data_IF_441661255497
#
_entry.id   IF_441661255497
#
_cell.length_a   1.000
_cell.length_b   1.000
_cell.length_c   1.000
_cell.angle_alpha   90.00
_cell.angle_beta   90.00
_cell.angle_gamma   90.00
#
_symmetry.space_group_name_H-M   'P 1'
#
loop_
_entity.id
_entity.type
_entity.pdbx_description
1 polymer ?
#
# COMPACT_ATOMS: atom_id res chain seq x y z
N UNK A 1 42.64 37.67 12.66
CA UNK A 1 42.10 36.86 14.08
C UNK A 1 40.39 36.30 13.48
N UNK A 2 40.18 36.02 12.43
CA UNK A 2 39.02 35.28 11.65
C UNK A 2 39.28 33.83 11.69
N UNK A 3 40.30 33.46 10.81
CA UNK A 3 40.41 32.16 10.59
C UNK A 3 40.12 31.26 11.60
N UNK A 4 40.17 31.39 12.96
CA UNK A 4 40.46 30.37 14.68
C UNK A 4 38.50 30.07 14.44
N UNK A 5 37.61 30.72 13.85
CA UNK A 5 36.01 30.82 14.47
C UNK A 5 35.62 29.66 13.47
N UNK A 6 36.08 29.43 12.18
CA UNK A 6 35.21 28.65 10.98
C UNK A 6 35.81 27.39 11.77
N UNK A 7 36.89 27.01 12.02
CA UNK A 7 37.20 25.95 12.09
C UNK A 7 36.57 24.87 13.38
N UNK A 8 35.96 25.72 14.82
CA UNK A 8 35.39 25.27 15.51
C UNK A 8 33.90 24.67 15.15
N UNK A 9 33.28 25.74 14.59
CA UNK A 9 31.78 25.19 13.97
C UNK A 9 31.69 24.46 13.26
N UNK A 10 32.92 23.97 12.06
CA UNK A 10 32.17 22.90 11.58
C UNK A 10 32.82 21.41 12.22
N UNK A 11 33.43 21.66 13.13
CA UNK A 11 34.25 20.60 14.39
C UNK A 11 33.25 20.26 15.29
N UNK A 12 32.04 21.19 15.39
CA UNK A 12 30.62 21.14 15.97
C UNK A 12 29.89 20.88 15.98
N UNK A 13 29.62 20.84 14.49
CA UNK A 13 28.33 20.38 13.02
C UNK A 13 28.96 18.72 13.10
N UNK A 14 30.05 18.38 12.65
CA UNK A 14 30.40 17.17 12.53
C UNK A 14 30.60 16.11 13.67
N UNK A 15 30.40 16.76 14.94
CA UNK A 15 30.36 16.15 16.33
C UNK A 15 28.89 16.13 16.28
N UNK A 16 28.10 16.91 16.04
CA UNK A 16 26.28 16.63 16.31
C UNK A 16 25.91 15.84 15.48
N UNK A 17 26.31 15.50 14.16
CA UNK A 17 26.04 14.61 13.30
C UNK A 17 26.65 13.56 12.92
N UNK A 18 27.60 13.09 13.86
CA UNK A 18 27.99 11.55 14.14
C UNK A 18 27.72 11.01 15.11
N UNK A 19 27.06 12.24 16.79
CA UNK A 19 26.23 11.59 17.36
C UNK A 19 24.56 11.23 17.23
N UNK A 20 24.23 11.85 16.24
CA UNK A 20 22.49 11.76 15.86
C UNK A 20 22.71 10.70 14.50
N UNK A 21 24.16 10.29 13.65
CA UNK A 21 23.89 8.77 13.36
C UNK A 21 24.65 7.62 14.15
N UNK A 22 25.28 7.86 15.31
CA UNK A 22 25.45 6.84 16.43
C UNK A 22 24.25 6.42 17.05
N UNK A 23 23.01 7.37 17.45
CA UNK A 23 22.00 6.87 17.96
C UNK A 23 20.96 6.38 17.01
N UNK A 24 20.82 6.87 15.90
CA UNK A 24 20.22 6.39 14.66
C UNK A 24 20.99 5.07 13.99
N UNK A 25 22.03 4.56 14.44
CA UNK A 25 22.74 3.09 14.11
C UNK A 25 21.60 2.44 15.31
N UNK A 26 22.37 2.81 16.27
CA UNK A 26 22.12 1.66 17.66
C UNK A 26 20.02 1.37 17.65
N UNK A 27 19.34 2.23 17.30
CA UNK A 27 18.06 2.18 16.98
C UNK A 27 17.32 1.31 15.85
N UNK A 28 18.55 1.35 14.87
CA UNK A 28 18.13 0.50 14.05
C UNK A 28 19.12 -0.88 13.86
N UNK A 29 19.98 -1.22 14.51
CA UNK A 29 20.38 -2.18 14.79
C UNK A 29 19.44 -2.68 15.75
N UNK A 30 18.83 -2.54 16.77
CA UNK A 30 18.51 -2.78 17.87
C UNK A 30 16.83 -3.70 16.97
N UNK A 31 16.24 -2.92 16.04
CA UNK A 31 14.85 -3.55 15.15
C UNK A 31 15.84 -4.40 14.22
N UNK A 32 16.70 -4.46 13.48
CA UNK A 32 17.27 -5.38 12.81
C UNK A 32 17.36 -6.85 13.68
N UNK A 33 18.46 -6.55 14.87
CA UNK A 33 18.18 -7.72 15.87
C UNK A 33 17.08 -8.27 16.06
N UNK A 34 15.89 -7.83 16.26
CA UNK A 34 14.54 -8.87 16.44
C UNK A 34 13.56 -8.68 15.48
N UNK A 35 13.72 -8.19 14.21
CA UNK A 35 13.55 -9.02 12.98
C UNK A 35 14.74 -10.30 12.73
N UNK A 36 15.64 -10.15 13.01
CA UNK A 36 16.67 -11.36 12.91
C UNK A 36 16.21 -12.36 13.73
N UNK A 37 15.96 -12.65 14.86
CA UNK A 37 15.14 -13.13 15.75
C UNK A 37 13.99 -13.67 15.53
N UNK A 38 12.66 -12.97 15.09
CA UNK A 38 11.56 -13.26 14.39
C UNK A 38 11.67 -14.18 13.52
N UNK A 39 12.75 -14.12 12.55
CA UNK A 39 12.98 -14.86 11.39
C UNK A 39 13.70 -16.40 11.82
N UNK A 40 14.29 -16.47 12.79
CA UNK A 40 15.10 -17.89 13.41
C UNK A 40 13.41 -18.57 13.84
N UNK A 41 13.04 -18.04 14.52
CA UNK A 41 11.45 -18.29 15.15
C UNK A 41 10.90 -19.03 14.79
N UNK A 42 10.46 -18.02 13.30
CA UNK A 42 9.45 -18.34 12.08
C UNK A 42 10.32 -19.86 11.25
N UNK A 43 11.60 -20.00 11.39
CA UNK A 43 12.55 -21.34 10.92
C UNK A 43 11.97 -22.40 11.78
N UNK A 44 12.20 -22.14 12.97
CA UNK A 44 12.06 -22.98 14.09
C UNK A 44 10.55 -23.18 14.00
N UNK A 45 9.55 -22.61 13.92
CA UNK A 45 8.20 -22.91 13.75
C UNK A 45 7.52 -23.96 12.70
N UNK A 46 8.17 -23.20 11.40
CA UNK A 46 8.08 -23.88 10.30
C UNK A 46 8.46 -25.14 9.92
N UNK A 47 9.42 -25.68 10.83
CA UNK A 47 10.21 -27.07 10.72
C UNK A 47 9.23 -28.02 11.53
N UNK A 48 7.68 -27.80 12.67
CA UNK A 48 7.80 -28.57 13.28
C UNK A 48 6.49 -29.15 12.40
N UNK A 49 5.96 -30.28 12.82
CA UNK A 49 5.34 -31.01 11.61
C UNK A 49 4.00 -31.04 11.93
N UNK A 50 3.51 -29.98 12.99
CA UNK A 50 2.55 -29.62 13.50
C UNK A 50 1.60 -28.80 12.17
N UNK A 51 2.71 -27.74 12.36
CA UNK A 51 2.81 -26.53 11.22
C UNK A 51 2.80 -26.90 9.66
N UNK A 52 3.08 -27.60 9.74
CA UNK A 52 3.85 -28.87 8.37
C UNK A 52 1.91 -29.18 7.62
N UNK A 53 1.44 -30.08 8.72
CA UNK A 53 0.12 -30.37 8.82
C UNK A 53 -1.27 -29.68 8.22
N UNK A 54 -0.84 -28.27 8.62
CA UNK A 54 -1.95 -27.31 8.85
C UNK A 54 -1.14 -26.01 7.80
N UNK A 55 -2.03 -26.60 6.42
CA UNK A 55 -1.36 -25.84 5.38
C UNK A 55 -1.99 -24.44 5.32
N UNK A 56 -2.72 -23.95 6.16
CA UNK A 56 -3.13 -22.68 6.56
C UNK A 56 -2.11 -22.12 6.91
N UNK A 57 -2.23 -22.65 8.45
CA UNK A 57 -0.96 -21.84 8.94
C UNK A 57 0.54 -21.92 8.09
N UNK A 58 1.34 -22.84 7.52
CA UNK A 58 2.13 -22.60 6.75
C UNK A 58 2.51 -21.73 5.48
N UNK A 59 1.27 -21.14 5.05
CA UNK A 59 0.95 -20.77 4.03
C UNK A 59 1.37 -18.91 5.25
N UNK A 60 0.94 -18.51 6.00
CA UNK A 60 1.05 -17.41 6.64
C UNK A 60 2.15 -17.48 7.01
N UNK A 61 3.15 -18.39 7.43
CA UNK A 61 4.54 -18.46 8.18
C UNK A 61 5.14 -18.18 6.93
N UNK A 62 5.24 -18.92 5.61
CA UNK A 62 6.05 -18.97 4.91
C UNK A 62 5.97 -17.60 3.63
N UNK A 63 4.53 -16.80 3.73
CA UNK A 63 4.52 -15.26 3.72
C UNK A 63 5.42 -14.56 4.49
N UNK A 64 5.45 -14.48 5.80
CA UNK A 64 6.05 -13.79 6.33
C UNK A 64 7.47 -13.57 6.46
N UNK A 65 8.12 -15.20 6.50
CA UNK A 65 9.47 -15.42 5.75
C UNK A 65 10.15 -14.48 4.49
N UNK A 66 9.13 -14.90 3.83
CA UNK A 66 9.55 -14.23 2.44
C UNK A 66 9.56 -12.90 2.42
N UNK A 67 9.26 -12.05 3.02
CA UNK A 67 8.75 -10.98 3.32
C UNK A 67 10.13 -10.32 4.44
N UNK A 68 10.44 -10.92 5.61
CA UNK A 68 11.62 -10.79 6.50
C UNK A 68 13.04 -11.09 5.23
N UNK A 69 13.11 -12.18 4.73
CA UNK A 69 14.11 -12.74 3.79
C UNK A 69 15.13 -11.67 3.20
N UNK A 70 14.41 -10.80 2.77
CA UNK A 70 15.35 -10.02 1.95
C UNK A 70 16.37 -8.62 2.55
N UNK A 71 15.59 -8.62 3.67
CA UNK A 71 15.97 -8.15 4.91
C UNK A 71 17.06 -8.39 5.89
N UNK A 72 17.10 -9.85 6.03
CA UNK A 72 17.81 -10.23 6.90
C UNK A 72 19.13 -10.83 5.90
N UNK A 73 19.31 -10.85 4.43
CA UNK A 73 20.25 -11.32 3.80
C UNK A 73 20.66 -9.66 3.40
N UNK A 74 20.17 -8.73 3.51
CA UNK A 74 21.10 -6.97 3.40
C UNK A 74 21.56 -7.20 4.66
N UNK A 75 20.94 -7.16 6.05
CA UNK A 75 21.69 -7.09 7.16
C UNK A 75 22.47 -7.80 7.58
N UNK A 76 23.12 -9.64 7.39
CA UNK A 76 24.14 -10.10 7.32
C UNK A 76 25.30 -8.96 6.34
N UNK A 77 24.89 -9.31 4.97
CA UNK A 77 25.87 -8.53 3.93
C UNK A 77 26.70 -7.13 4.93
N UNK A 78 25.66 -6.42 5.30
CA UNK A 78 26.02 -5.07 6.93
C UNK A 78 26.86 -5.68 7.63
N UNK A 79 26.69 -6.82 8.03
CA UNK A 79 27.48 -7.12 9.01
C UNK A 79 29.11 -7.38 9.05
N UNK A 80 28.74 -8.25 7.70
CA UNK A 80 30.40 -9.02 7.28
C UNK A 80 31.27 -7.70 6.84
N UNK A 81 30.61 -6.68 5.81
CA UNK A 81 31.03 -5.43 5.35
C UNK A 81 31.44 -4.81 6.34
N UNK A 82 31.18 -4.48 7.91
CA UNK A 82 31.28 -3.73 8.86
C UNK A 82 32.60 -4.75 9.67
N UNK A 83 32.85 -5.98 9.55
CA UNK A 83 33.86 -6.41 9.95
C UNK A 83 35.05 -6.22 8.94
N UNK A 84 35.02 -6.44 7.99
CA UNK A 84 35.73 -6.51 6.65
C UNK A 84 36.28 -5.28 7.11
N UNK A 85 35.77 -3.99 7.19
CA UNK A 85 35.81 -2.55 7.16
C UNK A 85 37.16 -2.44 8.27
N UNK A 86 36.90 -3.06 10.09
CA UNK A 86 37.16 -3.14 10.93
C UNK A 86 38.85 -3.62 10.96
N UNK A 87 38.69 -5.24 10.27
CA UNK A 87 40.12 -5.87 10.08
C UNK A 87 40.81 -5.12 9.37
N UNK A 88 40.54 -4.14 8.18
CA UNK A 88 41.22 -3.37 7.33
C UNK A 88 41.73 -1.87 7.66
N UNK A 89 40.70 -1.53 8.70
CA UNK A 89 41.43 -0.19 9.51
C UNK A 89 42.35 -0.62 10.62
N UNK A 90 41.98 -1.53 11.00
CA UNK A 90 43.09 -2.78 11.50
C UNK A 90 44.22 -2.87 11.57
N UNK A 91 44.38 -3.21 10.14
CA UNK A 91 45.49 -3.79 9.46
C UNK A 91 46.39 -2.41 8.59
N UNK A 92 45.82 -1.61 8.30
CA UNK A 92 46.08 -0.35 7.64
C UNK A 92 47.08 0.45 8.96
N UNK A 93 46.82 0.10 10.03
CA UNK A 93 47.30 1.10 11.39
C UNK A 93 48.67 0.31 11.58
N UNK A 94 48.84 -0.86 10.99
CA UNK A 94 49.91 -1.71 11.12
C UNK A 94 50.76 -1.96 10.30
N UNK A 95 50.55 -1.38 9.02
CA UNK A 95 51.32 -1.86 7.74
C UNK A 95 52.23 -0.48 7.80
N UNK A 96 53.46 -0.73 7.23
CA UNK A 96 54.41 0.02 6.73
C UNK A 96 54.85 0.49 5.54
N UNK A 97 54.41 -0.51 4.69
CA UNK A 97 54.72 -0.51 3.02
C UNK A 97 53.88 0.35 2.46
N UNK A 98 54.23 1.26 1.72
CA UNK A 98 53.31 2.18 1.08
C UNK A 98 52.47 2.23 -0.35
N UNK A 99 52.89 0.74 -0.95
CA UNK A 99 52.38 0.33 -2.20
C UNK A 99 50.58 -0.33 -1.29
N UNK A 100 51.40 -1.20 -0.19
CA UNK A 100 50.22 -2.17 0.40
C UNK A 100 49.02 -1.09 1.02
N UNK A 101 49.63 0.12 1.88
CA UNK A 101 48.65 1.10 2.34
C UNK A 101 47.71 1.81 1.90
N UNK A 102 48.30 1.90 0.22
CA UNK A 102 47.63 2.81 -0.48
C UNK A 102 46.49 1.72 -1.03
N UNK A 103 46.40 0.48 -1.31
CA UNK A 103 45.67 -0.68 -1.51
C UNK A 103 44.85 -0.55 -0.29
N UNK A 104 45.17 -1.13 0.88
CA UNK A 104 44.28 -0.84 1.91
C UNK A 104 43.27 0.59 2.24
N UNK A 105 43.93 1.72 1.70
CA UNK A 105 43.09 2.82 1.61
C UNK A 105 42.17 2.26 0.71
N UNK A 106 42.37 2.33 -0.52
CA UNK A 106 41.21 2.11 -1.55
C UNK A 106 40.41 1.07 -1.09
N UNK A 107 40.47 -0.27 -0.34
CA UNK A 107 39.45 -0.97 0.59
C UNK A 107 38.81 -0.23 0.98
N UNK A 108 39.12 0.29 2.24
CA UNK A 108 38.44 0.89 3.18
C UNK A 108 37.76 1.78 2.55
N UNK A 109 37.87 2.51 2.02
CA UNK A 109 37.00 3.36 0.97
C UNK A 109 35.87 2.63 -0.08
N UNK A 110 36.24 1.29 -0.35
CA UNK A 110 35.00 0.46 -1.40
C UNK A 110 33.84 0.61 -0.28
N UNK A 111 34.49 -0.65 0.78
CA UNK A 111 33.93 -0.95 1.95
C UNK A 111 32.97 0.39 2.82
N UNK A 112 33.49 1.52 2.62
CA UNK A 112 32.66 2.60 3.34
C UNK A 112 31.71 3.06 2.39
N UNK A 113 31.88 3.08 1.59
CA UNK A 113 30.28 3.16 0.51
C UNK A 113 29.98 2.22 0.68
N UNK A 114 30.09 0.85 0.48
CA UNK A 114 29.07 -0.36 0.13
C UNK A 114 28.13 -0.37 1.89
N UNK A 115 28.79 0.04 2.54
CA UNK A 115 27.95 0.00 3.99
C UNK A 115 27.11 1.16 4.19
N UNK A 116 27.87 2.77 3.49
CA UNK A 116 26.85 3.80 3.28
C UNK A 116 25.53 2.94 2.69
N UNK A 117 25.32 2.44 1.49
CA UNK A 117 24.63 2.22 0.14
C UNK A 117 23.78 1.43 1.45
N UNK A 118 24.32 0.25 2.07
CA UNK A 118 23.78 -0.73 2.22
C UNK A 118 22.69 -0.24 3.81
N UNK A 119 23.15 1.04 4.49
CA UNK A 119 22.73 1.60 5.38
C UNK A 119 21.54 2.01 5.08
N UNK A 120 21.52 2.91 3.97
CA UNK A 120 20.35 3.44 2.99
C UNK A 120 19.35 2.46 2.62
N UNK A 121 19.88 1.39 1.98
CA UNK A 121 18.48 0.48 1.41
C UNK A 121 18.16 -0.22 3.04
N UNK A 122 18.40 -0.61 4.02
CA UNK A 122 17.99 -1.27 4.96
C UNK A 122 16.92 -0.30 5.76
N UNK A 123 17.81 1.05 6.02
CA UNK A 123 16.72 1.69 6.42
C UNK A 123 15.66 1.70 5.90
N UNK A 124 15.62 2.08 4.22
CA UNK A 124 14.16 2.06 3.77
C UNK A 124 13.61 0.69 3.58
N UNK A 125 14.24 -0.46 3.86
CA UNK A 125 13.28 -1.62 3.95
C UNK A 125 12.43 -1.71 5.15
N UNK A 126 12.98 -0.80 6.48
CA UNK A 126 12.63 -0.78 7.66
C UNK A 126 10.98 0.03 7.67
N UNK A 127 11.08 0.90 7.11
CA UNK A 127 10.16 1.76 7.04
C UNK A 127 8.88 0.80 6.88
N UNK A 128 7.58 1.43 7.75
CA UNK A 128 6.60 0.54 7.93
C UNK A 128 5.55 0.41 6.59
N UNK A 129 5.46 -0.65 5.78
CA UNK A 129 4.95 -0.97 4.36
C UNK A 129 3.24 -0.77 4.40
N UNK A 130 2.86 0.01 2.98
CA UNK A 130 1.52 0.14 2.97
C UNK A 130 0.78 -1.21 3.27
N UNK A 131 -0.07 -1.30 4.21
CA UNK A 131 -0.65 -2.31 4.54
C UNK A 131 -1.88 -2.91 3.71
N UNK A 132 -2.18 -1.93 2.15
CA UNK A 132 -2.16 -2.30 0.95
C UNK A 132 -1.40 -2.40 0.14
N UNK A 133 -0.07 -2.32 0.55
CA UNK A 133 0.60 -3.09 -0.43
C UNK A 133 0.57 -4.65 -0.65
N UNK A 134 0.99 -5.15 -2.46
CA UNK A 134 1.00 -6.37 -2.63
C UNK A 134 -0.68 -6.89 -2.97
N UNK A 135 -1.90 -5.76 -3.22
CA UNK A 135 -2.80 -6.34 -3.03
C UNK A 135 -3.52 -5.64 -5.18
N UNK A 136 -4.30 -6.27 -5.43
CA UNK A 136 -4.74 -5.74 -6.97
C UNK A 136 -5.35 -4.56 -6.08
N UNK A 137 -5.70 -3.76 -7.47
CA UNK A 137 -6.38 -2.31 -7.29
C UNK A 137 -7.66 -2.44 -8.61
N UNK A 138 -8.46 -1.60 -7.94
CA UNK A 138 -9.61 -0.87 -8.34
C UNK A 138 -9.48 0.53 -8.73
N UNK A 139 -9.50 0.48 -10.05
CA UNK A 139 -8.67 2.14 -10.56
C UNK A 139 -10.28 2.70 -11.03
N UNK A 140 -10.84 3.81 -10.61
CA UNK A 140 -11.90 4.66 -11.26
C UNK A 140 -11.40 5.91 -11.90
N UNK A 141 -11.85 6.21 -13.00
CA UNK A 141 -11.52 7.49 -13.80
C UNK A 141 -13.13 8.15 -14.11
N UNK A 142 -13.38 9.05 -13.55
CA UNK A 142 -14.38 10.33 -13.82
C UNK A 142 -13.82 11.07 -14.39
N UNK A 143 -15.23 11.93 -15.28
CA UNK A 143 -15.18 12.93 -15.87
C UNK A 143 -15.46 14.24 -14.69
N UNK A 144 -14.52 15.23 -14.40
CA UNK A 144 -15.05 16.08 -13.57
C UNK A 144 -15.81 17.53 -14.55
N UNK A 145 -15.15 18.63 -13.89
CA UNK A 145 -15.42 19.74 -14.52
C UNK A 145 -14.76 19.92 -16.12
N UNK A 146 -16.04 20.30 -17.26
CA UNK A 146 -15.21 20.41 -18.16
C UNK A 146 -16.28 20.17 -19.42
N UNK A 147 -17.75 19.16 -19.08
CA UNK A 147 -18.20 18.45 -20.30
C UNK A 147 -17.59 17.63 -20.70
N UNK A 148 -18.01 17.48 -21.98
CA UNK A 148 -17.13 16.31 -23.25
C UNK A 148 -16.06 16.44 -23.53
N UNK A 149 -14.94 17.49 -23.15
CA UNK A 149 -13.87 17.13 -23.21
C UNK A 149 -12.92 16.37 -21.95
N UNK A 150 -13.67 16.51 -20.48
CA UNK A 150 -13.36 15.88 -19.73
C UNK A 150 -13.49 14.43 -19.86
N UNK A 151 -14.82 14.39 -20.45
CA UNK A 151 -14.96 12.70 -20.78
C UNK A 151 -13.96 12.53 -22.04
N UNK A 152 -13.83 12.94 -22.76
CA UNK A 152 -12.56 12.37 -23.49
C UNK A 152 -11.18 12.50 -23.00
N UNK A 153 -10.96 13.49 -22.17
CA UNK A 153 -9.59 13.60 -21.57
C UNK A 153 -9.42 11.66 -20.46
N UNK A 154 -10.73 11.56 -19.73
CA UNK A 154 -10.80 10.36 -18.88
C UNK A 154 -10.36 9.05 -19.93
N UNK A 155 -10.91 9.36 -21.19
CA UNK A 155 -10.80 8.05 -22.25
C UNK A 155 -9.36 8.26 -22.47
N UNK A 156 -8.55 9.65 -22.66
CA UNK A 156 -6.99 9.81 -22.64
C UNK A 156 -6.25 9.09 -21.47
N UNK A 157 -6.71 9.45 -20.12
CA UNK A 157 -5.71 8.99 -19.19
C UNK A 157 -6.55 7.15 -18.95
N UNK A 158 -7.28 6.65 -19.31
CA UNK A 158 -7.82 5.78 -18.93
C UNK A 158 -6.65 4.61 -20.60
N UNK A 159 -6.74 5.12 -21.43
CA UNK A 159 -5.11 5.03 -21.87
C UNK A 159 -4.28 4.32 -22.09
N UNK A 160 -3.69 5.50 -21.26
CA UNK A 160 -2.41 5.82 -20.75
C UNK A 160 -1.77 4.50 -20.03
N UNK A 161 -2.91 4.23 -18.59
CA UNK A 161 -3.30 3.43 -17.95
C UNK A 161 -3.21 1.99 -18.22
N UNK A 162 -3.71 1.64 -19.29
CA UNK A 162 -3.80 0.48 -19.81
C UNK A 162 -2.92 0.26 -20.89
N UNK A 163 -2.00 1.17 -21.45
CA UNK A 163 -0.90 0.84 -22.03
C UNK A 163 0.22 0.87 -20.88
N UNK A 164 0.28 1.40 -19.83
CA UNK A 164 1.02 1.15 -18.39
C UNK A 164 0.75 -0.01 -18.07
N UNK A 165 -0.16 -0.55 -17.98
CA UNK A 165 0.12 -2.17 -17.31
C UNK A 165 -0.13 -3.10 -18.54
N UNK A 166 0.14 -2.54 -19.38
CA UNK A 166 0.56 -4.19 -20.90
C UNK A 166 2.20 -3.84 -20.65
N UNK A 167 2.91 -2.75 -20.74
CA UNK A 167 3.91 -2.36 -20.71
C UNK A 167 4.87 -3.39 -19.34
N UNK A 168 3.82 -2.99 -18.33
CA UNK A 168 4.42 -4.17 -16.54
C UNK A 168 3.97 -5.39 -17.06
N UNK A 169 2.98 -5.70 -17.91
CA UNK A 169 2.97 -7.12 -17.60
C UNK A 169 1.33 -7.52 -16.99
N UNK A 170 0.47 -6.73 -16.41
CA UNK A 170 -0.30 -6.60 -15.55
C UNK A 170 -2.05 -7.09 -16.03
N UNK A 171 -2.63 -7.55 -15.70
CA UNK A 171 -3.71 -8.15 -15.78
C UNK A 171 -4.97 -7.02 -15.61
N UNK A 172 -5.28 -6.63 -16.80
CA UNK A 172 -6.59 -5.49 -16.53
C UNK A 172 -8.06 -5.98 -17.13
N UNK A 173 -9.19 -5.84 -16.27
CA UNK A 173 -10.66 -6.11 -16.20
C UNK A 173 -11.36 -4.76 -16.21
N UNK A 174 -12.20 -5.04 -17.10
CA UNK A 174 -13.54 -3.76 -17.21
C UNK A 174 -14.77 -3.78 -16.15
N UNK A 175 -14.97 -3.16 -15.13
CA UNK A 175 -15.84 -3.84 -14.17
C UNK A 175 -16.94 -2.93 -14.73
N UNK A 176 -17.02 -1.66 -14.51
CA UNK A 176 -17.99 -0.79 -15.23
C UNK A 176 -17.73 0.52 -16.24
N UNK A 177 -18.50 0.64 -17.29
CA UNK A 177 -18.10 1.67 -18.53
C UNK A 177 -19.45 2.51 -18.53
N UNK A 178 -19.27 3.86 -18.68
CA UNK A 178 -20.43 4.84 -19.46
C UNK A 178 -19.86 5.56 -19.99
N UNK A 179 -20.31 5.47 -21.31
CA UNK A 179 -19.31 6.51 -22.20
C UNK A 179 -20.32 7.45 -22.62
N UNK A 180 -19.68 8.23 -23.91
CA UNK A 180 -21.39 9.17 -23.88
C UNK A 180 -21.02 9.55 -25.48
N UNK A 181 -21.23 8.49 -25.95
CA UNK A 181 -21.08 8.28 -27.39
C UNK A 181 -20.66 9.30 -28.17
N UNK A 182 -19.02 9.49 -27.74
CA UNK A 182 -18.01 10.47 -28.98
C UNK A 182 -16.84 9.92 -28.27
N UNK A 183 -16.92 8.65 -28.17
CA UNK A 183 -15.46 7.95 -27.63
C UNK A 183 -14.84 8.57 -26.33
N UNK A 184 -15.58 9.33 -25.53
CA UNK A 184 -15.28 9.52 -23.77
C UNK A 184 -16.12 9.16 -22.89
N UNK A 185 -15.47 8.82 -21.75
CA UNK A 185 -15.99 7.95 -20.64
C UNK A 185 -16.41 9.03 -19.52
N UNK A 186 -18.09 9.20 -19.29
CA UNK A 186 -18.08 9.78 -18.12
C UNK A 186 -17.61 9.09 -16.65
N UNK A 187 -17.31 7.79 -16.55
CA UNK A 187 -17.00 7.10 -15.71
C UNK A 187 -16.60 5.83 -16.19
N UNK A 188 -15.34 5.10 -16.27
CA UNK A 188 -14.49 3.80 -16.04
C UNK A 188 -14.17 3.52 -14.91
N UNK A 189 -14.70 2.18 -14.60
CA UNK A 189 -14.04 1.21 -13.46
C UNK A 189 -13.39 -0.31 -13.94
N UNK A 190 -12.19 0.19 -13.59
CA UNK A 190 -11.34 -1.18 -13.93
C UNK A 190 -10.51 -1.58 -12.85
N UNK A 191 -10.64 -3.44 -12.67
CA UNK A 191 -9.41 -4.11 -11.67
C UNK A 191 -8.33 -4.33 -12.46
N UNK A 192 -6.98 -4.21 -12.03
CA UNK A 192 -5.95 -4.75 -12.36
C UNK A 192 -4.97 -5.20 -11.37
N UNK A 193 -4.69 -6.48 -11.67
CA UNK A 193 -4.55 -7.56 -10.97
C UNK A 193 -2.80 -7.83 -11.11
N UNK A 194 -2.26 -7.25 -9.82
CA UNK A 194 -0.65 -7.91 -9.71
C UNK A 194 -0.26 -7.00 -8.23
N UNK A 195 0.88 -7.74 -7.80
CA UNK A 195 1.46 -7.62 -6.22
C UNK A 195 1.88 -6.23 -6.77
N UNK A 196 2.49 -5.78 -7.51
CA UNK A 196 2.95 -4.18 -7.71
C UNK A 196 2.17 -3.10 -8.06
N UNK A 197 1.10 -3.39 -8.67
CA UNK A 197 0.10 -2.58 -9.17
C UNK A 197 -1.06 -1.47 -7.80
N UNK A 198 -0.97 -2.06 -6.60
CA UNK A 198 -0.87 -0.94 -5.34
C UNK A 198 0.33 0.05 -5.21
N UNK A 199 1.18 -0.27 -5.56
CA UNK A 199 2.32 0.57 -4.93
C UNK A 199 2.89 1.42 -5.68
N UNK A 200 2.44 1.27 -6.99
CA UNK A 200 3.37 1.97 -8.45
C UNK A 200 1.32 3.23 -9.04
N UNK A 201 0.34 2.65 -8.90
CA UNK A 201 -0.62 3.66 -9.02
C UNK A 201 -1.85 4.03 -7.88
N UNK A 202 -1.08 3.87 -6.76
CA UNK A 202 -1.30 4.93 -5.45
C UNK A 202 -1.21 6.15 -5.45
N UNK A 203 -0.27 6.78 -6.22
CA UNK A 203 0.17 8.39 -6.29
C UNK A 203 -0.42 8.82 -7.32
N UNK A 204 -1.92 7.79 -8.12
CA UNK A 204 -2.53 8.70 -9.36
C UNK A 204 -3.64 8.72 -8.73
N UNK A 205 -4.06 8.75 -7.60
CA UNK A 205 -5.28 9.13 -6.77
C UNK A 205 -5.64 10.70 -6.72
N UNK A 206 -6.27 11.22 -7.35
CA UNK A 206 -6.46 12.39 -7.53
C UNK A 206 -7.33 13.25 -8.39
N UNK A 207 -7.11 14.63 -8.62
CA UNK A 207 -7.79 15.48 -9.78
C UNK A 207 -6.38 15.79 -10.89
N UNK A 208 -6.75 15.47 -12.46
CA UNK A 208 -5.80 15.11 -13.09
C UNK A 208 -6.55 16.64 -14.09
N UNK A 209 -5.90 17.62 -14.47
CA UNK A 209 -6.38 18.59 -15.15
C UNK A 209 -5.30 18.92 -16.52
N UNK A 210 -6.36 18.85 -17.23
CA UNK A 210 -5.85 18.70 -18.65
C UNK A 210 -5.93 20.33 -19.37
N UNK A 211 -4.92 21.04 -20.40
CA UNK A 211 -4.98 22.03 -21.20
C UNK A 211 -4.77 21.86 -22.51
N UNK A 212 -5.75 22.09 -22.78
CA UNK A 212 -5.85 21.42 -24.47
C UNK A 212 -6.49 22.35 -25.27
N UNK A 213 -6.62 22.77 -26.64
CA UNK A 213 -7.52 22.85 -27.63
C UNK A 213 -8.30 21.63 -27.96
N UNK A 214 -9.63 21.68 -27.38
CA UNK A 214 -10.65 20.31 -27.67
C UNK A 214 -10.88 20.23 -29.27
N UNK A 215 -11.23 18.99 -29.72
CA UNK A 215 -11.37 18.51 -30.77
C UNK A 215 -12.47 18.99 -31.51
N UNK A 216 -13.54 19.38 -30.51
CA UNK A 216 -14.55 19.99 -30.19
C UNK A 216 -14.90 21.58 -30.60
N UNK A 217 -13.70 22.58 -30.15
CA UNK A 217 -13.34 23.69 -30.39
C UNK A 217 -13.11 24.28 -32.06
N UNK A 218 -13.74 25.02 -32.07
CA UNK A 218 -13.76 25.40 -33.80
C UNK A 218 -12.74 26.74 -33.48
N UNK A 219 -13.13 27.74 -32.52
CA UNK A 219 -12.30 28.84 -32.14
C UNK A 219 -10.77 28.62 -31.78
N UNK A 220 -10.15 27.54 -31.79
CA UNK A 220 -8.79 27.17 -31.24
C UNK A 220 -8.27 27.81 -29.95
N UNK A 221 -9.15 27.62 -28.72
CA UNK A 221 -9.29 28.17 -27.81
C UNK A 221 -8.35 27.04 -27.05
N UNK A 222 -7.52 27.20 -25.72
CA UNK A 222 -7.35 26.55 -25.20
C UNK A 222 -8.87 26.34 -23.57
N UNK A 223 -8.66 25.11 -23.69
CA UNK A 223 -9.45 24.75 -22.67
C UNK A 223 -8.92 24.22 -21.37
N UNK A 224 -9.88 24.53 -20.20
CA UNK A 224 -9.02 23.57 -19.01
C UNK A 224 -10.14 22.73 -18.68
N UNK A 225 -10.10 21.06 -18.48
CA UNK A 225 -10.80 20.39 -17.61
C UNK A 225 -10.05 19.78 -17.18
N UNK A 226 -11.13 19.05 -16.13
CA UNK A 226 -10.26 17.81 -15.16
C UNK A 226 -10.97 16.86 -15.05
N UNK A 227 -10.61 15.93 -14.84
CA UNK A 227 -10.60 14.08 -14.60
C UNK A 227 -10.60 14.15 -12.98
N UNK A 228 -11.10 13.07 -12.22
CA UNK A 228 -10.29 12.20 -11.04
C UNK A 228 -10.29 11.01 -10.87
N UNK A 229 -8.98 10.76 -10.41
CA UNK A 229 -8.53 9.25 -10.36
C UNK A 229 -9.05 8.78 -9.17
N UNK A 230 -9.48 7.33 -8.60
CA UNK A 230 -9.54 6.92 -7.61
C UNK A 230 -9.12 5.61 -7.75
N UNK A 231 -8.20 5.24 -6.57
CA UNK A 231 -7.53 4.16 -6.56
C UNK A 231 -7.62 3.23 -5.29
N UNK A 232 -7.86 2.23 -5.39
CA UNK A 232 -8.31 1.56 -3.92
C UNK A 232 -7.67 0.57 -4.37
N UNK A 233 -7.29 -0.52 -3.22
CA UNK A 233 -6.88 -1.65 -3.16
C UNK A 233 -7.90 -2.19 -3.12
N UNK A 234 -7.86 -3.79 -4.03
CA UNK A 234 -8.85 -4.27 -3.86
C UNK A 234 -9.31 -5.26 -2.51
N UNK A 235 -10.29 -5.70 -2.28
CA UNK A 235 -10.45 -6.42 -0.72
C UNK A 235 -10.72 -7.69 -1.07
N UNK A 236 -10.08 -8.76 -0.32
CA UNK A 236 -10.08 -10.16 -0.37
C UNK A 236 -11.81 -10.11 0.23
N UNK A 237 -12.59 -11.36 -0.56
CA UNK A 237 -13.70 -11.28 0.21
C UNK A 237 -13.47 -12.39 1.39
N UNK A 238 -13.27 -12.27 2.60
CA UNK A 238 -13.24 -12.66 4.22
C UNK A 238 -14.68 -13.35 4.20
N UNK A 239 -14.43 -14.66 3.84
CA UNK A 239 -15.59 -15.61 5.03
C UNK A 239 -15.73 -15.13 6.81
N UNK A 240 -16.66 -14.16 7.11
CA UNK A 240 -16.87 -14.56 8.35
C UNK A 240 -16.74 -15.92 9.20
N UNK A 241 -15.99 -16.01 9.37
CA UNK A 241 -15.74 -17.31 10.48
C UNK A 241 -16.38 -16.76 12.06
N UNK A 242 -17.45 -17.52 12.64
CA UNK A 242 -18.05 -16.98 13.68
C UNK A 242 -17.84 -18.06 14.50
N UNK A 243 -16.50 -17.92 15.33
CA UNK A 243 -16.30 -18.36 16.38
C UNK A 243 -17.72 -18.54 17.51
N UNK A 244 -17.88 -19.82 17.82
CA UNK A 244 -18.87 -20.47 19.03
C UNK A 244 -18.46 -20.01 20.46
N UNK A 245 -17.65 -19.80 20.88
CA UNK A 245 -17.91 -18.60 22.23
C UNK A 245 -18.41 -17.50 22.20
N UNK A 246 -18.45 -16.45 21.25
CA UNK A 246 -18.86 -15.03 21.10
C UNK A 246 -20.51 -15.35 20.76
N UNK A 247 -21.01 -16.80 20.67
CA UNK A 247 -23.09 -16.84 20.49
C UNK A 247 -23.33 -17.53 21.93
N UNK A 248 -24.12 -16.52 22.42
CA UNK A 248 -24.72 -17.39 23.69
C UNK A 248 -26.19 -17.58 23.03
N UNK A 249 -26.52 -18.76 23.00
CA UNK A 249 -27.73 -19.31 22.72
C UNK A 249 -28.47 -19.91 23.73
N UNK A 250 -29.90 -18.59 23.49
CA UNK A 250 -31.02 -18.99 24.45
C UNK A 250 -32.26 -19.78 23.74
N UNK A 251 -32.87 -20.90 24.75
CA UNK A 251 -33.96 -21.90 24.65
C UNK A 251 -35.13 -21.27 25.04
N UNK A 252 -36.43 -21.43 24.19
CA UNK A 252 -37.42 -20.74 25.14
C UNK A 252 -38.63 -21.55 24.98
N UNK A 253 -39.85 -21.29 25.13
CA UNK A 253 -40.82 -21.90 24.09
C UNK A 253 -41.51 -20.85 22.82
N UNK A 254 -41.80 -21.52 22.31
CA UNK A 254 -42.27 -21.05 20.63
C UNK A 254 -43.72 -20.17 20.82
N UNK A 255 -44.18 -19.14 20.80
CA UNK A 255 -45.43 -18.63 21.00
C UNK A 255 -45.89 -18.65 19.62
N UNK A 256 -47.21 -19.09 19.35
CA UNK A 256 -47.90 -19.06 18.43
C UNK A 256 -49.89 -20.09 18.62
N UNK A 257 -50.73 -20.13 17.42
CA UNK A 257 -51.74 -20.88 17.56
C UNK A 257 -51.56 -22.04 17.01
N UNK A 258 -51.18 -23.05 18.10
CA UNK A 258 -50.68 -24.68 18.21
C UNK A 258 -51.30 -25.03 19.13
N UNK A 259 -50.98 -26.95 18.65
CA UNK A 259 -51.41 -27.94 19.47
C UNK A 259 -50.62 -27.59 20.71
N UNK A 260 -50.93 -28.80 21.31
CA UNK A 260 -50.00 -29.49 22.81
C UNK A 260 -48.42 -29.17 22.75
N UNK A 261 -47.79 -29.42 21.80
CA UNK A 261 -46.60 -29.75 21.34
C UNK A 261 -45.70 -28.36 21.07
N UNK A 262 -46.73 -27.35 20.74
CA UNK A 262 -46.15 -25.76 20.72
C UNK A 262 -45.58 -25.31 22.25
N UNK A 263 -46.61 -25.40 22.68
CA UNK A 263 -46.87 -24.74 24.26
C UNK A 263 -46.14 -25.39 25.59
N UNK A 264 -45.33 -26.83 24.94
CA UNK A 264 -44.90 -27.76 26.18
C UNK A 264 -43.07 -28.26 25.38
N UNK A 265 -42.97 -27.54 24.49
CA UNK A 265 -41.52 -28.35 24.01
C UNK A 265 -40.58 -26.54 23.49
N UNK A 266 -39.80 -26.29 24.36
CA UNK A 266 -38.76 -25.35 23.96
C UNK A 266 -38.04 -25.21 22.64
N UNK A 267 -38.36 -25.26 21.87
CA UNK A 267 -38.36 -25.59 20.05
C UNK A 267 -38.05 -24.32 19.61
N UNK A 268 -38.12 -22.55 20.47
CA UNK A 268 -37.55 -21.23 19.82
C UNK A 268 -35.81 -21.36 20.64
N UNK A 269 -35.26 -20.64 19.42
CA UNK A 269 -33.89 -20.49 19.28
C UNK A 269 -33.24 -18.79 19.46
N UNK A 270 -33.25 -18.40 20.20
CA UNK A 270 -32.28 -16.82 20.42
C UNK A 270 -31.05 -17.03 20.25
N UNK A 271 -30.52 -16.97 19.33
CA UNK A 271 -29.04 -16.44 19.18
C UNK A 271 -28.27 -15.02 19.03
N UNK A 272 -27.83 -14.82 20.24
CA UNK A 272 -26.96 -13.29 20.46
C UNK A 272 -25.55 -13.46 20.49
N UNK A 273 -24.70 -12.55 19.06
CA UNK A 273 -23.93 -12.60 18.85
C UNK A 273 -23.30 -11.34 20.20
N UNK A 274 -22.24 -11.85 21.17
CA UNK A 274 -21.66 -11.14 22.06
C UNK A 274 -21.05 -9.84 21.54
N UNK A 275 -20.13 -10.06 20.39
CA UNK A 275 -18.99 -8.90 20.06
C UNK A 275 -19.88 -7.84 19.65
N UNK A 276 -21.07 -8.08 18.22
CA UNK A 276 -21.70 -7.23 17.86
C UNK A 276 -23.32 -6.70 18.58
N UNK A 277 -23.59 -7.17 19.43
CA UNK A 277 -25.38 -7.27 20.05
C UNK A 277 -26.67 -7.37 19.37
N UNK A 278 -26.33 -8.09 18.34
CA UNK A 278 -27.00 -8.82 16.83
C UNK A 278 -27.59 -9.98 17.13
N UNK A 279 -29.19 -10.28 17.86
CA UNK A 279 -30.16 -10.90 18.05
C UNK A 279 -30.70 -11.68 16.74
N UNK A 280 -30.45 -12.88 17.06
CA UNK A 280 -31.45 -13.83 15.33
C UNK A 280 -32.83 -14.41 16.62
N UNK A 281 -33.79 -14.85 15.97
CA UNK A 281 -34.19 -15.71 16.97
C UNK A 281 -35.44 -16.15 15.67
N UNK A 282 -35.23 -17.45 15.63
CA UNK A 282 -35.76 -18.74 14.91
C UNK A 282 -37.14 -19.60 15.94
N UNK A 283 -38.73 -19.39 15.36
CA UNK A 283 -39.25 -20.30 15.97
C UNK A 283 -40.22 -20.87 15.04
N UNK A 284 -39.46 -21.14 13.40
CA UNK A 284 -40.07 -21.64 12.84
C UNK A 284 -40.84 -23.43 12.40
N UNK A 285 -39.79 -23.96 12.79
CA UNK A 285 -39.74 -25.78 12.64
C UNK A 285 -39.82 -26.29 14.31
N UNK A 286 -40.56 -27.41 14.55
CA UNK A 286 -40.80 -28.12 14.95
C UNK A 286 -39.87 -28.59 16.04
N UNK A 287 -38.37 -28.72 15.39
CA UNK A 287 -37.21 -28.90 15.82
C UNK A 287 -36.59 -27.83 16.39
N UNK A 288 -35.62 -28.39 17.76
CA UNK A 288 -34.71 -27.24 18.26
C UNK A 288 -33.28 -26.91 17.01
N UNK A 289 -32.90 -28.23 16.63
CA UNK A 289 -31.90 -28.17 16.12
C UNK A 289 -32.25 -27.63 14.70
N UNK A 290 -33.00 -27.67 14.15
CA UNK A 290 -33.18 -27.32 12.68
C UNK A 290 -33.27 -25.43 13.05
N UNK A 291 -34.26 -25.02 13.83
CA UNK A 291 -33.97 -23.47 14.55
C UNK A 291 -32.47 -23.06 14.34
N UNK A 292 -31.73 -24.01 15.44
CA UNK A 292 -30.90 -23.59 15.73
C UNK A 292 -29.92 -22.90 14.56
N UNK A 293 -29.88 -24.33 13.48
CA UNK A 293 -28.95 -24.37 11.91
C UNK A 293 -29.81 -22.87 11.50
N UNK A 294 -30.92 -22.97 11.25
CA UNK A 294 -31.63 -21.26 10.90
C UNK A 294 -30.69 -20.37 10.98
N UNK A 295 -31.05 -20.10 12.95
CA UNK A 295 -30.75 -18.86 13.26
C UNK A 295 -29.26 -18.65 13.15
N UNK A 296 -28.59 -19.71 13.22
CA UNK A 296 -26.72 -19.33 12.97
C UNK A 296 -26.77 -18.92 11.23
N UNK A 297 -27.39 -19.65 10.24
CA UNK A 297 -27.55 -18.99 9.04
C UNK A 297 -28.17 -17.94 8.74
N UNK A 298 -28.86 -17.74 9.22
CA UNK A 298 -29.29 -16.01 9.37
C UNK A 298 -28.63 -15.11 10.37
N UNK A 299 -27.89 -15.20 10.88
CA UNK A 299 -26.87 -14.49 12.22
C UNK A 299 -26.03 -14.37 11.06
N UNK A 300 -25.26 -15.44 10.71
CA UNK A 300 -24.04 -15.02 9.39
C UNK A 300 -24.59 -14.05 8.27
N UNK A 301 -25.88 -14.64 7.16
CA UNK A 301 -26.38 -13.48 6.65
C UNK A 301 -26.18 -12.03 6.95
N UNK A 302 -26.98 -11.54 8.45
CA UNK A 302 -26.55 -10.00 8.84
C UNK A 302 -25.28 -9.70 9.01
N UNK A 303 -24.17 -10.78 10.05
CA UNK A 303 -23.31 -10.14 10.31
C UNK A 303 -22.08 -10.11 8.78
N UNK A 304 -22.61 -10.49 7.40
CA UNK A 304 -21.55 -10.26 6.26
C UNK A 304 -22.41 -9.16 5.94
N UNK A 305 -23.93 -8.97 5.56
CA UNK A 305 -24.42 -7.66 4.82
C UNK A 305 -23.69 -6.50 6.38
N UNK A 306 -23.73 -6.31 7.31
CA UNK A 306 -23.34 -5.50 8.49
C UNK A 306 -21.30 -5.19 7.81
N UNK A 307 -21.08 -6.17 7.77
CA UNK A 307 -19.69 -5.76 7.43
C UNK A 307 -19.20 -5.79 6.12
N UNK A 308 -20.23 -6.06 4.90
CA UNK A 308 -19.70 -5.58 3.83
C UNK A 308 -20.76 -3.71 3.60
N UNK A 309 -21.79 -3.18 4.37
CA UNK A 309 -22.01 -2.56 4.69
C UNK A 309 -20.75 -1.14 5.13
N UNK A 310 -20.48 -1.66 6.18
CA UNK A 310 -19.31 -0.81 7.18
C UNK A 310 -17.67 -0.86 6.19
N UNK A 311 -17.84 -1.70 5.33
CA UNK A 311 -16.55 -1.57 4.12
C UNK A 311 -16.86 -0.54 3.19
N UNK A 312 -18.38 -0.70 2.58
CA UNK A 312 -18.40 -0.08 1.81
C UNK A 312 -18.56 1.31 2.11
N UNK A 313 -18.98 2.02 3.32
CA UNK A 313 -19.31 3.48 4.33
C UNK A 313 -17.82 3.72 3.98
N UNK A 314 -16.33 3.28 4.30
CA UNK A 314 -14.96 2.93 4.42
C UNK A 314 -14.55 3.36 2.91
N UNK A 315 -14.70 2.66 2.10
CA UNK A 315 -14.10 3.31 0.73
C UNK A 315 -14.93 3.81 0.09
N UNK A 316 -16.19 4.19 0.36
CA UNK A 316 -17.11 5.85 -0.08
C UNK A 316 -16.18 6.77 0.68
N UNK A 317 -15.90 6.50 1.59
CA UNK A 317 -14.83 8.02 2.47
C UNK A 317 -13.52 8.00 2.27
N UNK A 318 -13.13 6.85 1.70
CA UNK A 318 -11.53 6.81 0.93
C UNK A 318 -11.68 7.63 -0.44
N UNK A 319 -12.77 7.17 -1.08
CA UNK A 319 -13.06 7.71 -2.48
C UNK A 319 -13.46 9.06 -2.58
N UNK A 320 -13.96 9.42 -1.34
CA UNK A 320 -14.22 10.89 -1.58
C UNK A 320 -13.01 12.05 -0.99
N UNK A 321 -12.09 11.38 -0.10
CA UNK A 321 -10.89 12.25 0.29
C UNK A 321 -9.92 11.98 -0.98
N UNK A 322 -9.80 11.19 -1.98
CA UNK A 322 -8.97 10.99 -2.64
C UNK A 322 -9.17 12.16 -3.87
N UNK A 323 -10.75 11.80 -4.35
CA UNK A 323 -11.17 12.54 -5.22
C UNK A 323 -11.32 13.59 -4.85
N UNK A 324 -11.64 14.64 -4.00
CA UNK A 324 -11.91 15.76 -3.19
C UNK A 324 -13.31 16.45 -3.99
N UNK A 325 -13.33 17.70 -4.37
CA UNK A 325 -14.50 18.06 -4.97
C UNK A 325 -14.83 17.84 -6.70
N UNK A 326 -13.69 17.48 -6.95
CA UNK A 326 -13.47 17.27 -8.24
C UNK A 326 -13.07 18.73 -9.11
N UNK A 327 -13.16 19.88 -8.65
CA UNK A 327 -12.70 21.46 -9.09
C UNK A 327 -10.58 20.94 -9.79
N UNK A 328 -11.09 22.35 -10.75
CA UNK A 328 -10.10 22.36 -11.59
C UNK A 328 -8.67 22.80 -10.42
N UNK A 329 -9.37 23.22 -9.24
CA UNK A 329 -8.15 24.12 -8.31
C UNK A 329 -7.37 22.67 -7.48
N UNK A 330 -8.23 21.58 -7.19
CA UNK A 330 -8.10 20.26 -6.52
C UNK A 330 -6.90 19.31 -7.39
N UNK A 331 -5.71 19.90 -8.17
CA UNK A 331 -5.39 19.14 -8.74
C UNK A 331 -3.89 18.80 -8.36
N UNK A 332 -3.32 17.15 -8.79
CA UNK A 332 -2.47 16.96 -8.26
C UNK A 332 -1.77 16.38 -9.54
N UNK A 333 -1.90 16.99 -10.65
CA UNK A 333 -1.10 16.89 -12.07
C UNK A 333 -2.09 17.76 -13.02
N UNK A 334 -0.42 18.50 -13.89
CA UNK A 334 -1.62 19.50 -15.24
C UNK A 334 -0.51 18.72 -15.83
N UNK A 335 -1.63 18.27 -17.19
CA UNK A 335 -0.95 18.01 -18.57
C UNK A 335 -1.41 19.59 -19.61
N UNK A 336 -0.38 19.97 -20.28
CA UNK A 336 -0.39 20.69 -20.92
C UNK A 336 0.06 20.44 -22.36
N UNK A 337 -1.04 20.60 -23.30
CA UNK A 337 -0.45 19.52 -24.30
C UNK A 337 0.10 20.94 -25.38
N UNK A 338 -0.09 22.19 -25.10
CA UNK A 338 0.93 22.92 -26.51
C UNK A 338 2.37 23.42 -25.66
N UNK A 339 2.56 22.98 -24.56
CA UNK A 339 3.73 22.81 -24.55
C UNK A 339 4.31 21.39 -24.34
N UNK A 340 3.97 20.11 -24.22
CA UNK A 340 4.47 19.19 -24.11
C UNK A 340 4.65 18.47 -22.65
N UNK A 341 3.98 19.38 -21.81
CA UNK A 341 4.25 19.15 -20.75
C UNK A 341 3.10 18.61 -19.40
N UNK A 342 4.29 17.38 -18.56
CA UNK A 342 3.41 17.05 -17.81
C UNK A 342 4.38 18.13 -16.15
N UNK A 343 3.12 18.45 -15.65
CA UNK A 343 3.43 18.67 -14.00
C UNK A 343 2.71 18.32 -12.71
N UNK A 344 3.57 17.43 -12.06
CA UNK A 344 3.29 17.22 -10.77
C UNK A 344 3.52 18.31 -9.95
N UNK A 345 2.23 18.42 -9.35
CA UNK A 345 2.33 19.66 -8.30
C UNK A 345 2.73 19.67 -6.79
N UNK A 346 2.84 17.85 -6.18
CA UNK A 346 2.88 17.77 -5.08
C UNK A 346 4.34 17.73 -4.80
N UNK A 347 5.19 17.58 -6.31
CA UNK A 347 6.55 17.45 -5.84
C UNK A 347 7.71 18.62 -6.55
N UNK A 348 6.41 19.56 -7.56
CA UNK A 348 6.96 20.37 -8.20
C UNK A 348 7.71 19.78 -9.37
N UNK A 349 7.38 18.34 -9.97
CA UNK A 349 8.21 17.91 -11.15
C UNK A 349 7.90 18.55 -12.40
N UNK A 350 8.66 18.39 -13.07
CA UNK A 350 8.03 19.08 -14.38
C UNK A 350 8.56 18.15 -15.65
N UNK A 351 8.07 17.70 -16.30
CA UNK A 351 8.55 16.65 -17.67
C UNK A 351 7.84 17.13 -18.55
N UNK A 352 8.98 17.20 -20.11
CA UNK A 352 8.63 17.82 -21.29
C UNK A 352 8.62 16.79 -22.26
N UNK A 353 7.96 15.42 -22.37
CA UNK A 353 7.35 14.22 -22.72
C UNK A 353 6.59 14.11 -22.29
N UNK A 354 5.50 14.53 -22.73
CA UNK A 354 3.72 14.41 -22.58
C UNK A 354 3.50 13.16 -23.10
N UNK A 355 3.96 13.33 -24.72
CA UNK A 355 3.24 11.64 -25.20
C UNK A 355 3.88 10.86 -25.11
N UNK A 356 5.30 10.43 -24.67
CA UNK A 356 5.46 9.36 -23.64
C UNK A 356 4.48 8.75 -22.86
N UNK A 357 4.29 9.76 -21.57
CA UNK A 357 3.39 9.30 -20.58
C UNK A 357 2.65 9.07 -20.60
N UNK A 358 1.26 9.52 -21.89
CA UNK A 358 0.40 9.11 -22.55
C UNK A 358 0.29 7.81 -22.94
N UNK A 359 1.36 7.70 -23.95
CA UNK A 359 1.87 6.10 -24.39
C UNK A 359 2.00 5.03 -23.08
N UNK A 360 2.35 5.50 -22.09
CA UNK A 360 2.11 4.16 -20.61
C UNK A 360 3.66 4.98 -20.11
N UNK A 361 4.33 5.37 -20.49
CA UNK A 361 6.13 5.92 -19.78
C UNK A 361 5.74 6.71 -18.60
N UNK A 362 4.85 6.10 -17.10
CA UNK A 362 5.07 6.43 -16.30
C UNK A 362 5.93 6.38 -14.60
N UNK A 363 7.04 5.51 -15.41
CA UNK A 363 7.59 5.25 -14.33
C UNK A 363 8.53 6.82 -13.99
N UNK A 364 9.16 7.61 -14.54
CA UNK A 364 9.70 8.47 -14.09
C UNK A 364 9.32 9.19 -13.69
N UNK A 365 7.99 9.28 -13.26
CA UNK A 365 7.06 10.19 -12.57
C UNK A 365 6.74 9.45 -11.48
N UNK A 366 5.88 8.00 -11.31
CA UNK A 366 6.16 7.01 -10.33
C UNK A 366 7.69 7.16 -9.59
N UNK A 367 8.79 7.24 -10.14
CA UNK A 367 9.69 6.54 -8.97
C UNK A 367 10.31 8.37 -8.22
N UNK A 368 9.82 8.91 -8.55
CA UNK A 368 9.83 10.33 -8.24
C UNK A 368 9.08 10.38 -7.24
N UNK A 369 7.89 10.14 -7.24
CA UNK A 369 7.30 9.99 -5.89
C UNK A 369 7.49 9.44 -5.02
N UNK A 370 7.93 8.09 -5.20
CA UNK A 370 8.31 6.90 -4.80
C UNK A 370 9.10 7.53 -3.63
N UNK A 371 10.23 8.24 -4.02
CA UNK A 371 11.44 8.97 -3.49
C UNK A 371 11.27 9.50 -2.86
N UNK A 372 10.44 10.75 -3.27
CA UNK A 372 10.02 11.88 -2.19
C UNK A 372 9.39 11.10 -1.01
N UNK A 373 8.27 10.44 -1.13
CA UNK A 373 7.16 9.74 0.10
C UNK A 373 9.14 8.66 1.02
N UNK A 374 9.67 8.41 0.16
CA UNK A 374 10.57 7.83 1.05
C UNK A 374 11.82 8.67 2.29
N UNK A 375 12.01 10.24 1.50
CA UNK A 375 12.27 11.08 1.83
C UNK A 375 11.48 11.12 2.78
N UNK A 376 10.29 11.81 2.60
CA UNK A 376 9.27 11.92 3.55
C UNK A 376 9.38 11.16 5.03
N UNK A 377 9.32 9.98 4.59
CA UNK A 377 8.96 8.81 6.22
C UNK A 377 10.40 8.86 6.97
N UNK A 378 11.58 8.70 6.11
CA UNK A 378 12.83 8.97 6.54
C UNK A 378 12.81 10.46 7.35
N UNK A 379 12.51 11.10 6.77
CA UNK A 379 12.09 12.53 7.88
C UNK A 379 11.87 12.40 9.17
N UNK A 380 10.50 11.45 9.28
CA UNK A 380 9.47 11.35 10.28
C UNK A 380 10.64 10.37 11.29
N UNK A 381 11.05 9.72 11.08
CA UNK A 381 11.89 8.44 11.56
C UNK A 381 13.24 9.79 12.05
N UNK A 382 13.30 10.84 12.15
CA UNK A 382 14.79 11.62 12.13
C UNK A 382 13.96 12.52 13.20
N UNK A 383 13.08 12.52 13.90
CA UNK A 383 12.48 13.51 14.79
C UNK A 383 12.46 12.45 16.31
#
# INVERSE_FOLDING_TARGET
>A
MCRRFESSRERIIDRAALTVLFLRGKTMEDKLNKIAERFRELELEMSKPEVIADQSRFRVLTRERSQLAPIISAYEDYKRFRQELAESESLLTQEKDPEMREMLQAEVADLRHKIEDLDRKLLIMLLPKDPNSGKDVIMEIRAGTGGEEAALFAADLFRMYSRYADLKGWKMEYLSVSDTGLGGYKEIIVSIRSPEAYDHLKYESGGHRVQRVPTTEAGGRIHTSAVTVAVLAEAEEDEIDINPDDLRIDVYRSSGHGGQSVNTTDSAVRITHLPTGMVVTCQDEKSQLKNKTKALRVLRARLLEKANKERAEREAALRKSQVGSGDRSERIRTYNYPQSRLTDHRIGLTLYSLEKILEGELDPVIDALKKNEIEQELKKVDI
#
